data_IF_644784571694
#
_entry.id   IF_644784571694
#
_cell.length_a   1.000
_cell.length_b   1.000
_cell.length_c   1.000
_cell.angle_alpha   90.00
_cell.angle_beta   90.00
_cell.angle_gamma   90.00
#
_symmetry.space_group_name_H-M   'P 1'
#
loop_
_entity.id
_entity.type
_entity.pdbx_description
1 polymer ?
#
# COMPACT_ATOMS: atom_id res chain seq x y z
N UNK A 1 2.83 20.45 -57.51
CA UNK A 1 3.47 21.43 -56.24
C UNK A 1 1.70 21.67 -55.24
N UNK A 2 1.65 20.43 -54.75
CA UNK A 2 0.96 21.41 -53.42
C UNK A 2 1.37 20.69 -51.98
N UNK A 3 2.50 21.33 -51.50
CA UNK A 3 2.47 21.13 -50.24
C UNK A 3 1.18 21.13 -49.26
N UNK A 4 0.88 20.27 -48.13
CA UNK A 4 0.49 20.63 -46.88
C UNK A 4 0.72 19.78 -45.95
N UNK A 5 1.98 19.92 -45.01
CA UNK A 5 1.99 19.59 -43.63
C UNK A 5 1.37 18.47 -43.06
N UNK A 6 2.59 17.54 -42.54
CA UNK A 6 2.10 16.28 -41.95
C UNK A 6 1.59 17.09 -40.13
N UNK A 7 0.07 16.57 -39.97
CA UNK A 7 -0.21 16.67 -38.80
C UNK A 7 0.73 15.38 -37.74
N UNK A 8 1.40 16.56 -37.32
CA UNK A 8 2.51 15.44 -35.79
C UNK A 8 1.18 15.40 -34.85
N UNK A 9 0.63 14.20 -35.04
CA UNK A 9 -0.36 13.94 -34.08
C UNK A 9 0.65 14.07 -32.76
N UNK A 10 0.44 15.46 -32.25
CA UNK A 10 1.13 15.10 -30.93
C UNK A 10 0.48 14.38 -29.84
N UNK A 11 0.17 13.12 -30.08
CA UNK A 11 0.05 11.71 -28.98
C UNK A 11 0.10 12.31 -27.02
N UNK A 12 -0.43 13.25 -26.54
CA UNK A 12 -0.16 13.32 -25.17
C UNK A 12 -0.15 12.32 -24.46
N UNK A 13 0.97 12.18 -24.04
CA UNK A 13 0.95 11.35 -23.22
C UNK A 13 0.48 11.37 -21.83
N UNK A 14 -0.65 10.99 -21.91
CA UNK A 14 -1.74 10.70 -20.56
C UNK A 14 -0.95 9.74 -20.11
N UNK A 15 -0.30 10.51 -18.94
CA UNK A 15 0.30 10.33 -17.55
C UNK A 15 -0.46 9.56 -17.11
N UNK A 16 -1.31 7.98 -17.20
CA UNK A 16 -2.32 8.01 -16.33
C UNK A 16 -2.28 8.25 -14.84
N UNK A 17 -2.82 8.94 -14.26
CA UNK A 17 -2.53 9.19 -12.92
C UNK A 17 -2.83 7.66 -12.08
N UNK A 18 -1.48 6.97 -11.81
CA UNK A 18 -1.76 6.15 -11.17
C UNK A 18 -2.57 6.01 -9.71
N UNK A 19 -3.65 5.69 -9.47
CA UNK A 19 -4.43 6.02 -8.27
C UNK A 19 -3.28 5.71 -7.32
N UNK A 20 -2.86 6.25 -6.51
CA UNK A 20 -1.93 6.36 -5.61
C UNK A 20 -2.98 5.44 -4.08
N UNK A 21 -2.18 4.78 -3.97
CA UNK A 21 -3.48 3.41 -2.72
C UNK A 21 -3.65 4.49 -1.79
N UNK A 22 -4.80 3.98 -1.48
CA UNK A 22 -5.71 4.82 -0.63
C UNK A 22 -5.80 4.57 0.60
N UNK A 23 -4.58 5.11 1.55
CA UNK A 23 -4.62 4.97 2.83
C UNK A 23 -5.53 5.53 3.84
N UNK A 24 -6.18 6.32 3.36
CA UNK A 24 -7.47 6.92 4.41
C UNK A 24 -8.06 6.06 4.71
N UNK A 25 -8.78 5.16 4.05
CA UNK A 25 -9.73 4.44 4.00
C UNK A 25 -9.12 3.05 5.18
N UNK A 26 -7.73 2.76 5.17
CA UNK A 26 -7.26 1.55 5.58
C UNK A 26 -6.81 2.36 6.74
N UNK A 27 -6.47 3.54 7.18
CA UNK A 27 -6.98 4.00 8.47
C UNK A 27 -7.68 4.17 9.30
N UNK A 28 -8.88 4.47 8.54
CA UNK A 28 -10.33 4.61 9.06
C UNK A 28 -10.68 3.44 9.82
N UNK A 29 -10.36 1.96 9.30
CA UNK A 29 -10.73 1.33 10.33
C UNK A 29 -10.11 0.44 11.49
N UNK A 30 -10.41 0.83 12.26
CA UNK A 30 -9.97 0.57 13.55
C UNK A 30 -9.16 -0.97 13.81
N UNK A 31 -10.09 -1.84 13.59
CA UNK A 31 -10.44 -2.98 13.85
C UNK A 31 -8.96 -3.85 13.48
N UNK A 32 -8.74 -3.57 11.86
CA UNK A 32 -7.67 -3.62 10.74
C UNK A 32 -6.09 -3.18 11.11
N UNK A 33 -6.34 -1.48 11.85
CA UNK A 33 -5.08 -1.01 12.16
C UNK A 33 -4.88 -1.94 13.49
N UNK A 34 -5.71 -2.29 14.52
CA UNK A 34 -5.38 -2.71 15.82
C UNK A 34 -4.39 -4.19 15.10
N UNK A 35 -5.04 -4.76 14.34
CA UNK A 35 -4.62 -6.33 13.95
C UNK A 35 -3.33 -5.99 13.24
N UNK A 36 -2.90 -4.71 12.36
CA UNK A 36 -1.77 -4.74 11.67
C UNK A 36 -0.63 -4.71 12.77
N UNK A 37 -0.85 -3.29 13.72
CA UNK A 37 -0.43 -2.70 14.93
C UNK A 37 0.77 -4.11 15.58
N UNK A 38 -0.75 -5.19 16.48
CA UNK A 38 -0.35 -6.64 17.16
C UNK A 38 0.20 -7.21 16.12
N UNK A 39 0.26 -7.22 14.55
CA UNK A 39 1.21 -8.30 14.13
C UNK A 39 3.16 -7.49 14.13
N UNK A 40 2.96 -6.08 13.87
CA UNK A 40 3.93 -5.57 13.92
C UNK A 40 4.75 -5.28 14.98
N UNK A 41 4.17 -5.10 16.52
CA UNK A 41 4.65 -5.74 17.48
C UNK A 41 4.80 -6.92 18.02
N UNK A 42 4.58 -8.51 17.39
CA UNK A 42 4.69 -9.34 17.04
C UNK A 42 5.99 -9.87 16.62
N UNK A 43 6.37 -9.15 15.52
CA UNK A 43 7.16 -9.49 14.47
C UNK A 43 8.55 -8.44 15.15
N UNK A 44 8.18 -7.35 15.73
CA UNK A 44 9.61 -6.73 16.16
C UNK A 44 9.11 -5.46 18.02
N UNK A 45 9.57 -6.39 18.84
CA UNK A 45 8.70 -5.59 19.67
C UNK A 45 8.95 -4.23 20.41
N UNK A 46 10.62 -4.31 19.75
CA UNK A 46 11.49 -3.11 20.47
C UNK A 46 11.85 -2.05 19.06
N UNK A 47 10.47 -1.36 18.63
CA UNK A 47 10.43 -0.60 17.47
C UNK A 47 10.96 0.13 18.27
N UNK A 48 11.63 1.34 18.27
CA UNK A 48 11.88 2.46 18.69
C UNK A 48 11.14 3.44 17.31
N UNK A 49 11.11 4.69 16.78
CA UNK A 49 11.33 5.12 15.05
C UNK A 49 12.02 5.03 13.89
N UNK A 50 11.18 3.29 13.94
CA UNK A 50 12.15 2.63 12.81
C UNK A 50 10.75 2.71 12.02
N UNK A 51 10.79 2.70 10.39
CA UNK A 51 9.53 2.30 9.61
C UNK A 51 10.12 0.73 9.50
N UNK A 52 8.91 0.35 10.01
CA UNK A 52 8.99 -1.26 9.33
C UNK A 52 7.99 -2.13 7.86
N UNK A 53 8.75 -2.16 7.28
CA UNK A 53 7.63 -3.11 6.06
C UNK A 53 7.16 -4.39 6.30
N UNK A 54 5.76 -4.82 6.61
CA UNK A 54 5.37 -5.59 6.52
C UNK A 54 4.40 -6.43 5.33
N UNK A 55 5.33 -7.73 5.65
CA UNK A 55 4.50 -8.03 3.77
C UNK A 55 3.38 -9.28 4.46
N UNK A 56 2.39 -8.80 3.48
CA UNK A 56 1.24 -9.49 4.29
C UNK A 56 0.95 -10.96 4.07
N UNK A 57 1.18 -11.32 2.84
CA UNK A 57 1.46 -12.68 2.84
C UNK A 57 2.01 -13.39 3.70
N UNK A 58 3.35 -12.55 4.09
CA UNK A 58 4.52 -14.08 5.35
C UNK A 58 3.41 -13.33 6.68
N UNK A 59 2.74 -12.01 6.94
CA UNK A 59 1.61 -11.95 8.11
C UNK A 59 0.44 -12.95 8.34
N UNK A 60 0.33 -13.78 7.00
CA UNK A 60 -0.76 -14.27 6.89
C UNK A 60 -0.38 -15.42 7.01
N UNK A 61 0.60 -16.45 6.67
CA UNK A 61 1.59 -17.57 6.72
C UNK A 61 1.85 -17.66 7.97
N UNK A 62 2.21 -16.49 9.13
CA UNK A 62 2.78 -16.58 10.46
C UNK A 62 1.70 -16.38 11.21
N UNK A 63 0.04 -16.33 10.80
CA UNK A 63 -1.36 -16.49 11.12
C UNK A 63 -1.22 -14.88 12.20
N UNK A 64 -0.36 -14.34 12.04
CA UNK A 64 -0.44 -12.57 12.90
C UNK A 64 -1.75 -11.86 12.31
N UNK A 65 -2.03 -11.94 10.79
CA UNK A 65 -3.05 -11.34 10.84
C UNK A 65 -4.20 -12.24 10.42
N UNK A 66 -5.25 -12.25 9.99
CA UNK A 66 -6.52 -13.59 9.00
C UNK A 66 -5.86 -13.03 7.43
N UNK A 67 -6.09 -14.28 6.63
CA UNK A 67 -6.57 -14.19 5.32
C UNK A 67 -7.57 -13.01 4.91
N UNK A 68 -8.70 -12.98 5.48
CA UNK A 68 -10.15 -12.22 5.18
C UNK A 68 -9.45 -10.99 5.63
N UNK A 69 -8.55 -10.49 6.41
CA UNK A 69 -8.41 -9.12 7.07
C UNK A 69 -7.44 -8.45 5.72
N UNK A 70 -6.15 -9.37 5.55
CA UNK A 70 -5.26 -8.98 4.41
C UNK A 70 -6.21 -9.02 2.91
N UNK A 71 -6.82 -9.51 2.50
CA UNK A 71 -7.72 -9.20 1.59
C UNK A 71 -8.50 -7.98 1.88
N UNK A 72 -9.37 -8.09 2.62
CA UNK A 72 -9.59 -5.95 3.21
C UNK A 72 -9.30 -5.13 2.93
N UNK A 73 -7.79 -5.33 3.70
CA UNK A 73 -6.86 -4.38 3.49
C UNK A 73 -6.21 -3.95 1.79
N UNK A 74 -6.31 -4.87 1.08
CA UNK A 74 -6.20 -5.07 -0.66
C UNK A 74 -7.28 -4.17 -1.30
N UNK A 75 -8.60 -4.41 -0.91
CA UNK A 75 -9.41 -3.82 -1.03
C UNK A 75 -9.80 -2.33 -0.88
N UNK A 76 -9.18 -2.25 0.64
CA UNK A 76 -9.71 -0.67 1.49
C UNK A 76 -8.36 0.38 0.51
N UNK A 77 -7.48 -0.68 0.13
CA UNK A 77 -5.71 0.40 -0.12
C UNK A 77 -5.75 0.99 -1.82
N UNK A 78 -6.94 0.10 -2.65
CA UNK A 78 -7.18 0.25 -3.98
C UNK A 78 -6.12 -0.88 -4.99
N UNK A 79 -5.26 -1.51 -4.24
CA UNK A 79 -3.69 -2.13 -4.34
C UNK A 79 -4.37 -3.87 -4.61
N UNK A 80 -4.57 -4.06 -6.12
CA UNK A 80 -5.10 -5.41 -5.69
C UNK A 80 -3.94 -6.49 -5.12
N UNK A 81 -2.76 -6.61 -5.44
CA UNK A 81 -2.24 -7.25 -5.27
C UNK A 81 -0.71 -6.46 -4.56
N UNK A 82 -1.66 -5.89 -3.19
CA UNK A 82 -0.41 -5.34 -1.82
C UNK A 82 0.10 -6.37 -1.42
N UNK A 83 1.84 -6.54 -1.44
CA UNK A 83 2.72 -7.60 -0.89
C UNK A 83 2.73 -7.22 0.48
N UNK A 84 3.44 -5.70 0.62
CA UNK A 84 3.33 -5.01 1.98
C UNK A 84 2.67 -3.64 2.18
N UNK A 85 3.45 -3.09 3.69
CA UNK A 85 2.64 -1.63 3.83
C UNK A 85 3.79 -1.61 5.11
N UNK A 86 4.65 0.03 5.41
CA UNK A 86 5.21 0.30 6.07
C UNK A 86 4.46 1.32 6.97
N UNK A 87 5.14 1.01 8.36
CA UNK A 87 4.33 1.51 9.48
C UNK A 87 5.64 2.00 9.99
N UNK A 88 5.11 3.38 10.89
CA UNK A 88 6.29 4.07 11.63
C UNK A 88 5.60 3.68 12.66
N UNK A 89 6.81 3.55 13.97
CA UNK A 89 5.76 3.37 15.47
C UNK A 89 7.13 4.57 16.19
N UNK A 90 6.48 5.29 17.23
CA UNK A 90 6.82 6.27 17.62
C UNK A 90 6.62 6.00 19.60
N UNK A 91 7.33 5.40 20.22
CA UNK A 91 7.13 5.09 21.23
C UNK A 91 6.11 4.20 22.17
N UNK A 92 5.74 3.05 21.07
CA UNK A 92 4.70 2.19 20.88
C UNK A 92 3.59 2.73 19.86
N UNK A 93 3.56 3.50 19.62
CA UNK A 93 2.14 4.57 18.49
C UNK A 93 2.58 4.75 17.42
N UNK A 94 1.31 4.01 16.36
CA UNK A 94 1.59 4.35 14.93
C UNK A 94 1.62 5.81 14.24
N UNK A 95 2.58 6.16 13.89
CA UNK A 95 2.89 7.49 13.80
C UNK A 95 2.83 7.69 11.89
N UNK A 96 2.91 6.90 11.17
CA UNK A 96 3.07 6.67 9.98
C UNK A 96 2.68 5.80 9.30
N UNK A 97 1.66 5.51 8.23
CA UNK A 97 1.64 4.27 7.50
C UNK A 97 1.72 4.81 5.67
N UNK A 98 2.54 4.07 5.23
CA UNK A 98 2.73 4.33 3.82
C UNK A 98 2.68 2.95 3.35
N UNK A 99 2.26 3.02 2.12
CA UNK A 99 2.64 2.03 0.77
C UNK A 99 3.02 2.38 -0.13
N UNK A 100 4.11 1.78 -0.13
CA UNK A 100 5.15 2.05 -1.86
C UNK A 100 4.23 1.61 -3.04
N UNK A 101 4.42 2.15 -4.14
CA UNK A 101 3.77 1.67 -5.35
C UNK A 101 4.29 0.82 -5.63
N UNK A 102 5.64 0.57 -5.51
CA UNK A 102 6.42 -1.05 -5.97
C UNK A 102 5.80 -2.12 -5.00
N UNK A 103 5.21 -1.88 -3.97
CA UNK A 103 4.21 -3.05 -3.41
C UNK A 103 2.86 -3.74 -3.77
N UNK A 104 2.50 -2.42 -5.00
CA UNK A 104 1.05 -2.35 -5.65
C UNK A 104 1.29 -2.68 -7.08
N UNK A 105 1.42 -4.58 -7.37
CA UNK A 105 1.06 -4.67 -8.69
C UNK A 105 -0.50 -3.84 -8.83
N UNK A 106 -0.17 -2.75 -10.12
CA UNK A 106 -1.59 -2.66 -10.77
C UNK A 106 -1.71 -3.60 -11.54
N UNK A 107 -2.41 -4.84 -11.89
CA UNK A 107 -3.22 -5.82 -12.58
C UNK A 107 -3.28 -5.24 -14.06
N UNK A 108 -2.87 -5.47 -14.95
CA UNK A 108 -3.38 -5.01 -16.60
C UNK A 108 -5.44 -4.83 -16.69
#
# INVERSE_FOLDING_TARGET
MKNRVALVGLLLFLTACSPSPAIDSLVSNEDLMAEIENAAQSENPNSGMIPLALDLGSLTEKKLISKASASKIRSLTNCKNLSGIEIGFLRGEVTHINISPSNCEYGE
#
